data_IF_247908876626
#
_entry.id   IF_247908876626
#
_cell.length_a   1.000
_cell.length_b   1.000
_cell.length_c   1.000
_cell.angle_alpha   90.00
_cell.angle_beta   90.00
_cell.angle_gamma   90.00
#
_symmetry.space_group_name_H-M   'P 1'
#
loop_
_entity.id
_entity.type
_entity.pdbx_description
1 polymer ?
#
# COMPACT_ATOMS: atom_id res chain seq x y z
N UNK A 1 -1.08 -17.46 20.74
CA UNK A 1 -1.12 -18.71 19.34
C UNK A 1 0.16 -18.06 19.34
N UNK A 2 1.33 -19.26 18.49
CA UNK A 2 2.68 -18.73 18.31
C UNK A 2 2.49 -17.56 17.30
N UNK A 3 1.66 -17.20 16.57
CA UNK A 3 1.26 -16.08 15.69
C UNK A 3 1.33 -14.60 16.16
N UNK A 4 0.64 -14.36 16.97
CA UNK A 4 0.11 -13.22 18.36
C UNK A 4 1.47 -12.41 18.31
N UNK A 5 2.63 -13.85 18.91
CA UNK A 5 3.57 -13.40 19.37
C UNK A 5 4.59 -12.71 17.86
N UNK A 6 4.59 -13.17 17.24
CA UNK A 6 5.34 -13.26 15.73
C UNK A 6 4.78 -11.92 14.88
N UNK A 7 3.29 -11.64 14.97
CA UNK A 7 3.12 -10.60 14.80
C UNK A 7 2.97 -9.06 15.69
N UNK A 8 3.16 -9.17 16.87
CA UNK A 8 4.16 -8.28 18.03
C UNK A 8 5.07 -7.78 17.80
N UNK A 9 5.99 -8.74 17.45
CA UNK A 9 7.58 -8.70 16.99
C UNK A 9 7.54 -8.55 15.32
N UNK A 10 6.43 -8.16 14.71
CA UNK A 10 6.73 -7.49 13.60
C UNK A 10 6.56 -6.45 13.59
N UNK A 11 5.48 -5.84 14.43
CA UNK A 11 4.46 -4.49 14.40
C UNK A 11 5.86 -3.74 15.16
N UNK A 12 6.31 -3.85 16.23
CA UNK A 12 7.39 -3.63 16.85
C UNK A 12 8.40 -3.03 16.43
N UNK A 13 8.49 -3.52 14.99
CA UNK A 13 9.78 -3.49 13.94
C UNK A 13 9.28 -2.23 13.27
N UNK A 14 7.92 -2.29 13.04
CA UNK A 14 7.11 -0.90 12.31
C UNK A 14 6.79 -0.02 13.09
N UNK A 15 7.22 0.33 14.16
CA UNK A 15 6.40 1.21 14.85
C UNK A 15 6.70 2.63 14.68
N UNK A 16 7.82 2.81 13.83
CA UNK A 16 8.19 4.41 13.10
C UNK A 16 6.75 4.82 11.84
N UNK A 17 6.90 3.73 10.94
CA UNK A 17 5.81 4.35 10.25
C UNK A 17 4.68 3.87 10.40
N UNK A 18 3.95 3.37 11.27
CA UNK A 18 2.39 3.38 11.77
C UNK A 18 2.40 4.23 13.25
N UNK A 19 3.36 4.88 13.77
CA UNK A 19 3.15 6.05 14.23
C UNK A 19 3.00 7.47 13.22
N UNK A 20 4.33 7.43 12.46
CA UNK A 20 3.67 8.74 11.38
C UNK A 20 2.34 8.41 10.65
N UNK A 21 1.53 7.87 10.35
CA UNK A 21 0.05 7.52 9.72
C UNK A 21 -0.77 7.80 10.47
N UNK A 22 -0.77 7.11 11.70
CA UNK A 22 -1.66 7.20 13.42
C UNK A 22 -1.33 8.87 13.79
N UNK A 23 -0.18 9.70 13.69
CA UNK A 23 0.07 10.91 13.92
C UNK A 23 -1.02 11.84 12.75
N UNK A 24 -0.57 11.53 11.40
CA UNK A 24 -1.85 12.05 10.17
C UNK A 24 -3.21 12.10 10.63
N UNK A 25 -3.20 11.03 11.07
CA UNK A 25 -5.05 10.88 11.77
C UNK A 25 -5.42 11.84 12.51
N UNK A 26 -4.65 11.74 13.48
CA UNK A 26 -4.96 12.31 14.93
C UNK A 26 -4.86 13.82 14.89
N UNK A 27 -3.72 14.55 13.90
CA UNK A 27 -3.65 15.79 13.57
C UNK A 27 -4.99 16.46 12.25
N UNK A 28 -5.23 15.38 11.57
CA UNK A 28 -6.31 15.56 10.73
C UNK A 28 -7.62 15.76 11.95
N UNK A 29 -7.99 14.76 12.29
CA UNK A 29 -8.86 14.78 12.89
C UNK A 29 -9.08 16.14 14.52
N UNK A 30 -8.09 16.23 15.22
CA UNK A 30 -8.17 18.03 15.82
C UNK A 30 -8.24 18.58 14.66
N UNK A 31 -8.27 18.96 13.79
CA UNK A 31 -8.03 20.35 12.44
C UNK A 31 -9.32 19.80 12.01
N UNK A 32 -10.07 19.29 11.88
CA UNK A 32 -12.03 18.92 11.92
C UNK A 32 -12.32 19.55 12.72
N UNK A 33 -12.08 19.49 14.15
CA UNK A 33 -13.18 19.31 15.00
C UNK A 33 -12.86 20.85 15.38
N UNK A 34 -11.58 21.71 14.88
CA UNK A 34 -11.37 22.73 15.47
C UNK A 34 -12.48 23.83 13.92
N UNK A 35 -12.57 22.86 12.92
CA UNK A 35 -13.22 23.59 12.16
C UNK A 35 -14.66 23.88 12.17
N UNK A 36 -15.39 22.71 12.88
CA UNK A 36 -16.68 22.71 13.07
C UNK A 36 -16.90 23.51 13.93
N UNK A 37 -16.20 23.54 14.94
CA UNK A 37 -16.34 24.54 16.27
C UNK A 37 -16.29 25.61 15.87
N UNK A 38 -15.45 26.33 14.43
CA UNK A 38 -15.36 27.42 14.26
C UNK A 38 -16.60 28.14 13.74
N UNK A 39 -17.10 26.75 12.84
CA UNK A 39 -18.46 27.08 11.70
C UNK A 39 -19.58 27.22 12.99
N UNK A 40 -19.83 26.40 14.04
CA UNK A 40 -20.54 26.16 14.87
C UNK A 40 -20.71 28.00 15.84
N UNK A 41 -19.39 28.77 16.03
CA UNK A 41 -19.11 29.99 17.12
C UNK A 41 -19.60 30.85 15.83
N UNK A 42 -19.55 30.85 14.44
CA UNK A 42 -19.37 31.68 13.50
C UNK A 42 -21.29 31.76 13.45
N UNK A 43 -21.98 31.20 13.07
CA UNK A 43 -23.09 30.51 13.74
C UNK A 43 -24.25 31.21 14.66
N UNK A 44 -23.58 30.79 15.82
CA UNK A 44 -24.02 31.49 17.43
C UNK A 44 -23.81 32.91 17.23
N UNK A 45 -22.74 33.53 16.64
CA UNK A 45 -22.53 34.82 16.44
C UNK A 45 -23.74 35.64 16.20
N UNK A 46 -23.84 35.27 15.02
CA UNK A 46 -24.85 35.80 14.42
C UNK A 46 -26.07 35.63 14.54
N UNK A 47 -26.52 34.41 14.63
CA UNK A 47 -27.70 34.25 15.59
C UNK A 47 -28.28 35.32 16.94
N UNK A 48 -27.56 35.38 17.00
CA UNK A 48 -27.41 36.48 18.74
C UNK A 48 -27.55 37.91 18.03
N UNK A 49 -26.27 37.95 16.63
CA UNK A 49 -26.71 39.39 16.05
C UNK A 49 -28.29 39.51 15.20
N UNK A 50 -28.21 38.36 14.89
CA UNK A 50 -30.20 38.54 13.89
C UNK A 50 -30.94 38.86 15.30
N UNK A 51 -31.01 38.07 16.44
CA UNK A 51 -31.60 38.16 17.69
C UNK A 51 -31.85 39.15 17.99
N UNK A 52 -30.85 39.97 18.13
CA UNK A 52 -30.52 41.67 18.85
C UNK A 52 -31.50 42.48 17.51
N UNK A 53 -31.59 42.17 16.03
CA UNK A 53 -31.80 43.19 15.39
C UNK A 53 -33.10 43.29 14.81
N UNK A 54 -33.82 41.56 15.04
CA UNK A 54 -35.33 41.40 14.78
C UNK A 54 -35.41 42.15 16.39
N UNK A 55 -35.70 42.29 17.12
CA UNK A 55 -35.82 42.53 18.50
C UNK A 55 -36.71 41.86 19.56
N UNK A 56 -37.77 42.31 20.74
CA UNK A 56 -38.62 41.68 20.75
C UNK A 56 -39.89 41.24 20.14
N UNK A 57 -40.03 42.11 19.54
CA UNK A 57 -41.08 41.70 18.28
C UNK A 57 -41.21 40.31 17.20
N UNK A 58 -39.89 39.75 17.67
CA UNK A 58 -39.75 38.57 16.66
C UNK A 58 -39.98 37.37 17.74
N UNK A 59 -39.25 37.55 19.17
CA UNK A 59 -39.57 36.13 20.05
C UNK A 59 -40.63 35.42 20.06
N UNK A 60 -40.36 34.38 19.85
CA UNK A 60 -41.41 33.35 19.63
C UNK A 60 -41.99 33.08 18.41
N UNK A 61 -41.81 33.88 17.22
CA UNK A 61 -42.19 34.01 15.68
C UNK A 61 -41.14 33.72 14.61
N UNK A 62 -40.02 33.91 15.20
CA UNK A 62 -38.54 33.85 14.38
C UNK A 62 -37.91 33.23 15.34
N UNK A 63 -37.29 31.47 14.23
CA UNK A 63 -36.31 31.19 15.31
C UNK A 63 -35.36 31.53 14.19
N UNK A 64 -34.28 32.46 15.17
CA UNK A 64 -33.14 33.19 14.92
C UNK A 64 -31.89 32.31 14.36
N UNK A 65 -31.92 31.37 14.94
CA UNK A 65 -30.68 30.61 14.21
C UNK A 65 -30.98 29.91 12.57
N UNK A 66 -31.93 29.31 12.34
CA UNK A 66 -32.61 29.21 11.40
C UNK A 66 -32.84 30.76 10.46
N UNK A 67 -33.36 32.13 10.82
CA UNK A 67 -33.19 32.78 10.33
C UNK A 67 -31.80 33.45 9.88
N UNK A 68 -30.87 33.12 10.54
CA UNK A 68 -29.46 33.45 10.28
C UNK A 68 -28.56 32.66 9.43
N UNK A 69 -29.16 31.38 9.46
CA UNK A 69 -28.98 30.44 7.89
C UNK A 69 -29.30 30.94 6.48
N UNK A 70 -30.34 31.38 6.73
CA UNK A 70 -30.97 32.10 5.32
C UNK A 70 -30.10 33.38 4.80
N UNK A 71 -29.75 34.25 5.43
CA UNK A 71 -28.83 35.65 6.15
C UNK A 71 -27.41 35.10 5.62
N UNK A 72 -26.85 34.16 5.54
CA UNK A 72 -25.53 33.89 5.17
C UNK A 72 -24.96 33.75 4.21
N UNK A 73 -23.61 34.25 3.62
CA UNK A 73 -23.38 33.97 2.13
C UNK A 73 -23.20 32.22 2.51
N UNK A 74 -23.57 31.28 1.14
CA UNK A 74 -23.92 30.09 0.82
C UNK A 74 -22.79 29.40 1.61
N UNK A 75 -21.14 29.85 1.28
CA UNK A 75 -20.29 28.69 1.38
C UNK A 75 -20.02 28.69 3.54
N UNK A 76 -20.03 29.32 4.27
CA UNK A 76 -20.19 29.47 5.77
C UNK A 76 -21.62 28.24 6.20
N UNK A 77 -22.49 28.43 5.46
CA UNK A 77 -23.93 27.99 6.18
C UNK A 77 -24.30 26.83 5.40
N UNK A 78 -23.25 26.27 4.46
CA UNK A 78 -23.58 24.71 3.86
C UNK A 78 -24.15 23.44 4.75
N UNK A 79 -25.21 23.43 4.34
CA UNK A 79 -25.50 22.48 5.55
C UNK A 79 -24.83 21.02 5.12
N UNK A 80 -24.46 20.75 3.86
CA UNK A 80 -24.37 19.19 3.24
C UNK A 80 -22.94 19.54 3.36
N UNK A 81 -21.73 20.97 3.03
CA UNK A 81 -20.77 21.03 3.70
C UNK A 81 -20.43 20.52 5.51
N UNK A 82 -21.34 20.97 6.04
CA UNK A 82 -21.51 20.30 7.31
C UNK A 82 -21.46 19.15 7.96
N UNK A 83 -22.30 18.23 6.81
CA UNK A 83 -22.35 16.88 7.11
C UNK A 83 -21.23 16.20 6.61
N UNK A 84 -20.98 16.68 5.28
CA UNK A 84 -19.43 16.20 5.09
C UNK A 84 -18.56 16.29 5.92
N UNK A 85 -18.06 17.27 6.83
CA UNK A 85 -17.20 16.76 7.93
C UNK A 85 -16.99 16.44 9.06
N UNK A 86 -18.75 16.15 9.13
CA UNK A 86 -19.13 15.42 10.60
C UNK A 86 -18.56 14.07 10.11
N UNK A 87 -19.16 13.58 8.69
CA UNK A 87 -18.97 12.00 8.33
C UNK A 87 -17.30 11.95 8.14
N UNK A 88 -16.50 12.79 7.45
CA UNK A 88 -15.12 12.56 7.54
C UNK A 88 -14.46 12.50 9.18
N UNK A 89 -15.05 13.60 10.28
CA UNK A 89 -14.72 13.31 11.33
C UNK A 89 -14.92 11.72 12.38
N UNK A 90 -16.00 11.41 11.75
CA UNK A 90 -16.62 9.96 12.38
C UNK A 90 -15.67 9.29 12.05
N UNK A 91 -15.42 8.82 10.42
CA UNK A 91 -14.40 8.00 10.06
C UNK A 91 -12.80 7.84 10.72
N UNK A 92 -12.48 9.42 10.63
CA UNK A 92 -10.90 9.69 10.98
C UNK A 92 -10.78 8.92 12.74
N UNK A 93 -12.02 9.64 13.63
CA UNK A 93 -12.28 9.39 14.29
C UNK A 93 -11.97 7.78 14.59
N UNK A 94 -12.64 6.86 14.15
CA UNK A 94 -12.81 5.55 14.32
C UNK A 94 -11.64 4.68 14.04
N UNK A 95 -11.19 5.30 12.79
CA UNK A 95 -9.67 4.47 12.09
C UNK A 95 -8.28 4.94 13.38
N UNK A 96 -8.28 6.44 13.68
CA UNK A 96 -7.32 6.62 15.08
C UNK A 96 -7.43 5.61 15.89
N UNK A 97 -8.64 5.48 16.53
CA UNK A 97 -9.21 4.89 17.67
C UNK A 97 -8.99 3.29 17.69
N UNK A 98 -9.09 2.38 16.39
CA UNK A 98 -8.63 1.28 16.12
C UNK A 98 -6.83 1.60 15.93
N UNK A 99 -6.15 2.02 16.29
CA UNK A 99 -4.68 2.32 16.46
C UNK A 99 -3.62 1.13 15.47
N UNK A 100 -2.72 0.70 16.32
CA UNK A 100 -2.26 -0.41 15.31
C UNK A 100 -2.90 -1.78 14.57
N UNK A 101 -3.96 -1.67 15.02
CA UNK A 101 -5.03 -3.16 14.59
C UNK A 101 -5.44 -2.86 13.50
N UNK A 102 -5.56 -1.65 12.88
CA UNK A 102 -5.85 -1.36 11.47
C UNK A 102 -4.97 -1.93 10.62
N UNK A 103 -3.66 -2.23 10.98
CA UNK A 103 -2.45 -2.40 10.33
C UNK A 103 -2.54 -4.02 10.10
N UNK A 104 -3.09 -4.58 10.89
CA UNK A 104 -3.22 -6.15 11.49
C UNK A 104 -4.64 -6.68 10.48
N UNK A 105 -4.43 -7.92 9.48
CA UNK A 105 -5.90 -8.86 9.15
C UNK A 105 -5.26 -10.02 9.24
N UNK A 106 -6.06 -10.82 9.31
CA UNK A 106 -6.34 -12.23 9.61
C UNK A 106 -7.02 -12.12 8.62
N UNK A 107 -6.22 -13.54 7.68
CA UNK A 107 -6.94 -14.02 6.08
C UNK A 107 -7.79 -15.62 7.24
N UNK A 108 -8.46 -16.23 7.06
CA UNK A 108 -9.46 -16.80 6.91
C UNK A 108 -9.15 -18.05 6.23
N UNK A 109 -9.17 -19.70 7.04
CA UNK A 109 -9.27 -20.51 6.27
C UNK A 109 -9.83 -20.60 4.90
N UNK A 110 -9.18 -20.66 4.01
CA UNK A 110 -9.46 -20.99 2.31
C UNK A 110 -10.19 -19.60 1.53
N UNK A 111 -9.95 -18.54 2.28
CA UNK A 111 -10.24 -16.92 1.87
C UNK A 111 -9.05 -16.70 1.08
N UNK A 112 -9.53 -16.14 -0.18
CA UNK A 112 -8.67 -14.99 -0.90
C UNK A 112 -7.52 -14.12 -0.51
N UNK A 113 -6.64 -14.54 -0.27
CA UNK A 113 -5.51 -13.10 0.51
C UNK A 113 -5.46 -11.76 -0.51
N UNK A 114 -5.88 -12.10 -1.73
CA UNK A 114 -6.09 -11.09 -2.73
C UNK A 114 -7.05 -10.42 -2.18
N UNK A 115 -8.64 -10.92 -2.47
CA UNK A 115 -9.16 -9.63 -1.50
C UNK A 115 -9.32 -9.12 0.06
N UNK A 116 -9.08 -10.15 0.60
CA UNK A 116 -8.89 -9.26 2.13
C UNK A 116 -7.98 -8.94 2.55
N UNK A 117 -6.46 -8.40 1.77
CA UNK A 117 -5.84 -7.32 1.33
C UNK A 117 -6.44 -6.45 0.81
N UNK A 118 -6.96 -6.51 -0.35
CA UNK A 118 -8.13 -5.64 -0.73
C UNK A 118 -8.48 -4.48 -0.08
N UNK A 119 -9.31 -5.29 0.21
CA UNK A 119 -10.36 -4.73 1.57
C UNK A 119 -9.81 -3.90 2.70
N UNK A 120 -8.91 -4.50 2.97
CA UNK A 120 -7.53 -4.09 4.60
C UNK A 120 -7.08 -2.89 4.02
N UNK A 121 -6.88 -3.02 2.61
CA UNK A 121 -6.15 -1.26 2.06
C UNK A 121 -7.22 -0.37 2.18
N UNK A 122 -8.43 -0.89 1.24
CA UNK A 122 -9.50 0.12 1.00
C UNK A 122 -9.98 0.58 2.29
N UNK A 123 -10.16 0.51 3.28
CA UNK A 123 -10.35 0.21 4.55
C UNK A 123 -9.97 1.19 5.10
N UNK A 124 -8.31 1.08 5.35
CA UNK A 124 -6.94 2.66 5.54
C UNK A 124 -7.69 3.54 4.65
N UNK A 125 -8.02 3.31 3.16
CA UNK A 125 -8.16 4.32 2.27
C UNK A 125 -9.34 4.98 2.68
N UNK A 126 -10.23 4.70 3.12
CA UNK A 126 -11.38 6.19 3.83
C UNK A 126 -10.41 7.09 4.35
N UNK A 127 -9.26 6.95 5.32
CA UNK A 127 -8.79 8.32 5.98
C UNK A 127 -8.57 9.01 5.02
N UNK A 128 -7.75 8.58 3.58
CA UNK A 128 -7.78 9.41 2.63
C UNK A 128 -8.96 10.09 1.54
N UNK A 129 -10.24 9.26 1.88
CA UNK A 129 -11.36 9.72 1.13
C UNK A 129 -11.88 10.80 1.81
N UNK A 130 -11.89 10.55 3.53
CA UNK A 130 -12.22 11.81 4.52
C UNK A 130 -11.39 13.01 4.15
N UNK A 131 -10.19 12.77 4.00
CA UNK A 131 -9.14 13.92 3.74
C UNK A 131 -9.53 14.70 2.69
N UNK A 132 -9.42 14.02 1.41
CA UNK A 132 -10.05 14.85 0.07
C UNK A 132 -11.75 15.33 0.21
N UNK A 133 -12.33 14.87 0.85
CA UNK A 133 -13.54 15.61 1.16
C UNK A 133 -13.38 16.71 2.16
N UNK A 134 -12.84 16.63 2.78
CA UNK A 134 -12.33 17.71 3.24
C UNK A 134 -11.40 19.07 3.14
N UNK A 135 -10.26 18.67 2.10
CA UNK A 135 -10.17 19.82 1.12
C UNK A 135 -11.00 20.19 0.40
N UNK A 136 -12.05 19.43 -0.60
CA UNK A 136 -13.13 19.99 -1.28
C UNK A 136 -13.98 20.74 -0.41
N UNK A 137 -14.53 20.77 0.24
CA UNK A 137 -14.92 21.37 1.28
C UNK A 137 -14.41 22.80 1.80
N UNK A 138 -13.10 22.26 2.04
CA UNK A 138 -12.55 24.18 1.92
C UNK A 138 -12.26 25.06 0.92
N UNK A 139 -12.21 24.41 -0.24
CA UNK A 139 -12.09 24.76 -2.09
C UNK A 139 -13.79 25.09 -2.05
N UNK A 140 -14.80 25.02 -1.13
CA UNK A 140 -15.81 25.84 -1.35
C UNK A 140 -16.63 25.29 -2.90
N UNK A 141 -16.43 23.69 -3.09
CA UNK A 141 -17.03 23.18 -4.12
C UNK A 141 -17.47 21.39 -3.12
N UNK A 142 -18.17 21.36 -2.31
CA UNK A 142 -18.79 20.02 -1.59
C UNK A 142 -19.38 19.11 -2.72
N UNK A 143 -19.03 18.08 -3.30
CA UNK A 143 -19.67 17.64 -4.02
C UNK A 143 -20.45 16.63 -3.46
N UNK A 144 -21.72 17.07 -3.43
CA UNK A 144 -23.26 15.89 -2.82
C UNK A 144 -23.39 15.68 -3.51
N UNK A 145 -23.89 14.34 -4.90
CA UNK A 145 -24.87 14.44 -5.88
C UNK A 145 -25.04 12.82 -5.58
N UNK A 146 -26.24 12.48 -5.75
CA UNK A 146 -26.64 11.11 -5.74
C UNK A 146 -25.91 9.90 -4.53
N UNK A 147 -26.84 9.26 -3.66
CA UNK A 147 -26.68 8.33 -3.13
C UNK A 147 -25.85 7.25 -2.75
N UNK A 148 -24.34 7.94 -3.17
CA UNK A 148 -22.99 7.19 -2.55
C UNK A 148 -22.81 7.99 -1.49
N UNK A 149 -22.29 7.00 -0.05
CA UNK A 149 -21.94 7.62 0.85
C UNK A 149 -20.33 8.40 0.76
N UNK A 150 -19.84 10.21 0.38
CA UNK A 150 -19.30 10.79 0.53
C UNK A 150 -17.53 10.44 1.17
N UNK A 151 -17.25 9.30 2.40
CA UNK A 151 -16.58 8.58 2.85
C UNK A 151 -16.77 7.43 3.19
N UNK A 152 -16.84 6.84 1.96
CA UNK A 152 -16.72 5.07 1.58
C UNK A 152 -15.09 4.57 1.28
N UNK A 153 -14.94 3.49 1.84
CA UNK A 153 -14.07 2.62 1.11
C UNK A 153 -13.30 3.19 0.09
N UNK A 154 -11.63 3.41 -0.20
CA UNK A 154 -11.20 3.79 -0.91
C UNK A 154 -10.01 2.85 -1.53
N UNK A 155 -10.06 2.21 -2.96
CA UNK A 155 -9.57 0.92 -3.21
C UNK A 155 -8.19 1.74 -3.39
N UNK A 156 -7.14 0.55 -3.56
CA UNK A 156 -5.65 1.10 -3.53
C UNK A 156 -5.08 1.45 -4.70
N UNK A 157 -6.02 1.10 -5.44
CA UNK A 157 -5.54 1.69 -6.83
C UNK A 157 -5.82 3.00 -7.54
N UNK A 158 -6.94 3.90 -6.41
CA UNK A 158 -7.21 4.91 -6.47
C UNK A 158 -6.72 6.05 -5.80
N UNK A 159 -5.63 5.50 -5.01
CA UNK A 159 -4.67 6.05 -4.23
C UNK A 159 -3.69 6.90 -4.83
N UNK A 160 -3.53 8.04 -4.38
CA UNK A 160 -2.52 8.73 -4.85
C UNK A 160 -0.82 8.45 -4.67
N UNK A 161 0.12 8.91 -5.30
CA UNK A 161 1.39 8.97 -5.02
C UNK A 161 1.97 8.98 -3.55
N UNK A 162 1.44 10.06 -3.00
CA UNK A 162 1.50 10.56 -2.06
C UNK A 162 1.20 9.84 -0.64
N UNK A 163 -0.65 9.32 -1.13
CA UNK A 163 -1.30 8.46 -0.17
C UNK A 163 -0.18 6.86 -0.15
N UNK A 164 -0.04 6.28 -1.20
CA UNK A 164 0.47 4.92 -1.18
C UNK A 164 1.94 5.02 -0.57
N UNK A 165 2.70 6.40 -0.25
CA UNK A 165 4.13 6.78 0.56
C UNK A 165 3.77 6.84 2.27
N UNK A 166 2.16 7.54 2.30
CA UNK A 166 2.23 7.81 3.54
C UNK A 166 1.28 6.56 4.48
N UNK A 167 0.85 5.70 3.72
CA UNK A 167 0.36 4.63 3.97
C UNK A 167 1.22 3.50 4.77
N UNK A 168 0.13 2.99 5.89
CA UNK A 168 0.81 2.38 7.11
C UNK A 168 1.48 0.41 6.24
N UNK A 169 1.94 0.14 6.76
CA UNK A 169 2.31 -1.25 6.56
C UNK A 169 1.30 -2.41 6.92
N UNK A 170 1.05 -3.09 5.63
CA UNK A 170 0.33 -3.94 6.69
C UNK A 170 0.51 -5.46 6.89
N UNK A 171 0.19 -5.88 8.14
CA UNK A 171 0.31 -7.03 8.43
C UNK A 171 -0.49 -8.12 8.77
N UNK A 172 -0.70 -9.64 7.63
CA UNK A 172 -1.45 -10.38 7.29
C UNK A 172 -1.01 -11.72 7.55
N UNK A 173 -1.51 -12.39 8.81
CA UNK A 173 -1.31 -13.34 9.80
C UNK A 173 -2.53 -14.46 8.47
N UNK A 174 -2.24 -15.53 8.32
CA UNK A 174 -2.64 -16.73 7.67
C UNK A 174 -2.30 -18.08 7.65
N UNK A 175 -2.97 -19.05 7.40
CA UNK A 175 -2.15 -20.11 7.10
C UNK A 175 -1.39 -20.61 5.45
N UNK A 176 -0.56 -21.65 5.58
CA UNK A 176 0.23 -21.33 4.54
C UNK A 176 -0.67 -22.05 3.45
N UNK A 177 -1.85 -22.69 4.06
CA UNK A 177 -2.35 -23.45 2.46
C UNK A 177 -2.87 -22.18 1.79
N UNK A 178 -3.09 -21.09 2.48
CA UNK A 178 -3.88 -19.91 1.51
C UNK A 178 -2.86 -19.15 1.20
N UNK A 179 -1.50 -19.30 1.25
CA UNK A 179 -0.68 -18.49 0.83
C UNK A 179 -0.42 -18.29 -0.39
N UNK A 180 -1.23 -17.31 -1.30
CA UNK A 180 -1.06 -16.99 -2.63
C UNK A 180 -0.25 -15.96 -3.25
N UNK A 181 0.76 -15.73 -2.30
CA UNK A 181 1.56 -14.35 -2.50
C UNK A 181 1.65 -13.95 -3.95
N UNK A 182 2.03 -14.08 -4.88
CA UNK A 182 2.03 -13.29 -6.24
C UNK A 182 0.58 -12.89 -6.72
N UNK A 183 -0.42 -12.75 -6.55
CA UNK A 183 -1.85 -12.03 -6.33
C UNK A 183 -1.26 -10.67 -5.66
N UNK A 184 -0.50 -10.38 -4.96
CA UNK A 184 -0.05 -9.35 -3.93
C UNK A 184 0.58 -8.08 -4.88
N UNK A 185 0.97 -8.68 -6.09
CA UNK A 185 2.10 -7.45 -7.04
C UNK A 185 1.71 -6.54 -7.16
N UNK A 186 0.24 -5.92 -7.64
CA UNK A 186 -0.57 -4.92 -7.85
C UNK A 186 -0.67 -4.17 -6.68
N UNK A 187 -0.41 -3.98 -5.23
CA UNK A 187 -0.54 -3.54 -3.83
C UNK A 187 1.38 -3.16 -3.85
N UNK A 188 2.23 -3.29 -4.44
CA UNK A 188 3.67 -3.44 -3.99
C UNK A 188 4.15 -1.78 -5.00
N UNK A 189 3.16 -0.46 -4.37
CA UNK A 189 3.91 0.73 -5.27
C UNK A 189 4.01 1.51 -3.91
N UNK A 190 4.81 2.60 -4.52
CA UNK A 190 4.93 3.71 -3.34
C UNK A 190 5.76 3.35 -2.26
N UNK A 191 5.32 3.25 -0.96
CA UNK A 191 5.80 2.92 -0.01
C UNK A 191 5.45 1.67 0.64
N UNK A 192 4.00 1.16 0.33
CA UNK A 192 3.27 0.27 0.85
C UNK A 192 4.37 -0.67 1.07
N UNK A 193 4.27 -1.57 2.46
CA UNK A 193 4.91 -2.70 2.76
C UNK A 193 3.71 -4.21 3.11
N UNK A 194 4.17 -4.85 2.96
CA UNK A 194 3.06 -5.95 3.15
C UNK A 194 3.86 -7.04 3.80
N UNK A 195 3.66 -7.67 5.31
CA UNK A 195 4.47 -8.62 6.00
C UNK A 195 3.11 -9.99 6.26
N UNK A 196 3.91 -10.93 5.55
CA UNK A 196 2.19 -12.13 6.14
C UNK A 196 3.71 -12.74 7.11
N UNK A 197 2.23 -13.39 8.13
CA UNK A 197 2.89 -14.11 8.95
C UNK A 197 2.19 -15.59 8.82
N UNK A 198 3.40 -16.41 8.38
CA UNK A 198 2.38 -17.62 7.91
C UNK A 198 2.49 -18.90 8.93
N UNK A 199 1.68 -19.79 9.21
CA UNK A 199 1.51 -20.53 9.67
C UNK A 199 1.04 -21.91 9.18
N UNK A 200 1.75 -22.74 9.82
CA UNK A 200 1.82 -24.07 9.05
C UNK A 200 2.39 -23.98 7.68
N UNK A 201 2.57 -25.22 7.18
CA UNK A 201 3.26 -25.96 6.04
C UNK A 201 2.92 -24.87 4.67
N UNK A 202 3.57 -24.25 3.75
CA UNK A 202 3.69 -23.25 2.88
C UNK A 202 4.60 -23.68 1.49
N UNK A 203 4.03 -23.26 0.64
CA UNK A 203 5.30 -23.45 -0.48
C UNK A 203 6.62 -23.37 -0.41
N UNK A 204 7.45 -23.83 -0.89
CA UNK A 204 8.81 -23.54 -0.54
C UNK A 204 9.60 -21.78 -0.78
N UNK A 205 8.99 -21.46 -2.00
CA UNK A 205 9.53 -19.72 -2.19
C UNK A 205 8.42 -19.23 -2.80
N UNK A 206 7.66 -18.83 -2.12
CA UNK A 206 6.10 -17.95 -2.42
C UNK A 206 5.97 -17.11 -2.86
N UNK A 207 7.07 -16.58 -2.29
CA UNK A 207 7.73 -14.59 -2.75
C UNK A 207 8.54 -14.76 -3.85
N UNK A 208 8.77 -15.75 -4.79
CA UNK A 208 9.62 -15.61 -5.64
C UNK A 208 9.80 -15.02 -7.14
N UNK A 209 8.38 -15.17 -6.95
CA UNK A 209 7.54 -13.93 -8.39
C UNK A 209 7.24 -12.73 -8.08
N UNK A 210 7.83 -12.47 -6.40
CA UNK A 210 7.57 -10.88 -6.65
C UNK A 210 9.38 -10.40 -6.44
N UNK A 211 10.00 -11.07 -6.49
CA UNK A 211 11.13 -10.39 -6.92
C UNK A 211 11.24 -9.72 -8.33
N UNK A 212 11.45 -8.29 -8.51
CA UNK A 212 10.97 -7.48 -9.20
C UNK A 212 12.18 -5.94 -8.81
N UNK A 213 12.25 -5.30 -9.75
CA UNK A 213 13.31 -4.20 -9.74
C UNK A 213 12.36 -3.17 -8.85
N UNK A 214 13.30 -2.74 -7.86
CA UNK A 214 12.91 -1.74 -7.07
C UNK A 214 11.42 -2.11 -5.74
N UNK A 215 11.45 -3.45 -5.45
CA UNK A 215 10.76 -3.79 -4.60
C UNK A 215 11.98 -4.66 -3.87
N UNK A 216 11.60 -4.81 -2.69
CA UNK A 216 12.51 -5.42 -1.42
C UNK A 216 11.40 -6.14 -1.13
N UNK A 217 12.11 -7.43 -1.07
CA UNK A 217 11.62 -9.09 -0.93
C UNK A 217 12.37 -9.77 0.02
N UNK A 218 11.51 -10.38 1.20
CA UNK A 218 12.08 -10.64 2.32
C UNK A 218 11.35 -12.23 2.41
N UNK A 219 12.16 -13.23 2.27
CA UNK A 219 11.35 -14.62 2.81
C UNK A 219 12.43 -15.31 3.95
N UNK A 220 11.96 -15.35 5.48
CA UNK A 220 12.53 -15.68 6.69
C UNK A 220 11.96 -16.95 7.61
N UNK A 221 12.59 -17.47 8.32
CA UNK A 221 11.64 -17.94 9.70
C UNK A 221 11.97 -17.33 10.61
N UNK A 222 12.28 -16.28 10.87
CA UNK A 222 12.10 -15.31 11.96
C UNK A 222 12.14 -13.53 11.57
N UNK A 223 12.93 -12.89 12.81
CA UNK A 223 12.86 -11.44 12.39
C UNK A 223 14.12 -10.95 11.64
N UNK A 224 14.66 -11.98 11.13
CA UNK A 224 16.26 -11.62 10.46
C UNK A 224 15.50 -11.00 9.57
N UNK A 225 16.09 -9.81 9.37
CA UNK A 225 16.43 -8.55 7.99
C UNK A 225 15.28 -8.15 8.40
N UNK A 226 14.21 -8.03 9.06
CA UNK A 226 13.35 -7.10 9.06
C UNK A 226 13.68 -5.90 9.47
N UNK A 227 14.41 -5.46 10.39
CA UNK A 227 15.11 -4.24 10.19
C UNK A 227 15.40 -3.40 8.97
N UNK A 228 16.11 -3.97 7.93
CA UNK A 228 16.16 -3.82 6.56
C UNK A 228 15.22 -3.39 5.91
N UNK A 229 14.39 -4.07 6.12
CA UNK A 229 12.85 -3.91 5.39
C UNK A 229 12.38 -2.98 5.80
N UNK A 230 12.23 -2.69 6.76
CA UNK A 230 11.52 -1.63 7.79
C UNK A 230 12.15 0.04 7.28
N UNK A 231 13.25 -0.34 7.05
CA UNK A 231 14.16 0.93 6.66
C UNK A 231 13.63 1.46 5.37
N UNK A 232 13.44 0.33 3.85
CA UNK A 232 13.35 0.66 2.96
C UNK A 232 12.51 1.91 2.93
N UNK A 233 13.08 2.56 2.05
CA UNK A 233 11.79 3.74 1.14
C UNK A 233 11.39 3.42 0.07
N UNK A 234 10.83 2.15 -0.40
CA UNK A 234 10.23 1.54 -1.36
C UNK A 234 9.22 0.91 -1.30
N UNK A 235 8.76 0.37 -2.03
CA UNK A 235 7.43 -1.14 -1.69
C UNK A 235 8.53 -2.30 -1.02
N UNK A 236 7.47 -2.87 -0.59
CA UNK A 236 8.15 -4.74 -0.08
C UNK A 236 7.31 -5.08 0.33
N UNK A 237 7.59 -6.78 0.37
CA UNK A 237 6.80 -7.61 0.75
C UNK A 237 7.86 -8.52 1.60
N UNK A 238 7.65 -8.65 2.97
CA UNK A 238 8.11 -9.77 3.58
C UNK A 238 7.53 -11.15 4.06
N UNK A 239 7.51 -12.36 4.50
CA UNK A 239 7.36 -13.52 4.69
C UNK A 239 7.68 -13.76 5.74
N UNK A 240 7.62 -14.24 7.33
CA UNK A 240 7.61 -15.19 8.21
C UNK A 240 7.24 -16.47 7.82
N UNK A 241 7.97 -17.42 7.26
CA UNK A 241 7.53 -18.78 6.64
C UNK A 241 7.93 -19.52 8.10
N UNK A 242 7.49 -21.14 7.71
CA UNK A 242 8.14 -22.25 8.10
C UNK A 242 9.59 -22.37 8.44
N UNK A 243 10.38 -22.88 9.15
CA UNK A 243 12.15 -23.23 8.89
C UNK A 243 12.34 -24.48 7.30
N UNK A 244 11.21 -24.81 6.70
CA UNK A 244 10.97 -25.73 6.03
C UNK A 244 11.12 -25.24 4.46
N UNK A 245 10.87 -23.26 4.39
CA UNK A 245 11.11 -23.06 3.35
C UNK A 245 12.43 -22.36 2.93
N UNK A 246 12.54 -21.67 1.92
CA UNK A 246 13.68 -21.23 1.48
C UNK A 246 13.55 -19.81 2.06
N UNK A 247 14.75 -19.15 2.44
CA UNK A 247 15.01 -17.95 3.04
C UNK A 247 15.50 -17.45 2.14
N UNK A 248 15.68 -16.39 2.11
CA UNK A 248 16.27 -15.46 1.18
C UNK A 248 15.45 -13.70 1.11
N UNK A 249 16.91 -12.69 0.87
CA UNK A 249 16.39 -11.62 0.64
C UNK A 249 17.02 -11.06 -0.97
N UNK A 250 15.53 -10.06 -1.30
CA UNK A 250 16.21 -9.05 -2.62
C UNK A 250 16.42 -7.80 -2.17
N UNK A 251 17.52 -7.29 -2.14
CA UNK A 251 16.93 -6.02 -1.53
C UNK A 251 18.10 -5.18 -2.97
N UNK A 252 17.09 -3.99 -3.23
CA UNK A 252 17.21 -3.51 -4.51
C UNK A 252 18.88 -2.53 -4.35
N UNK A 253 18.77 -2.32 -3.19
CA UNK A 253 20.17 -1.28 -3.17
C UNK A 253 21.21 -1.90 -3.18
N UNK A 254 21.18 -3.44 -2.92
CA UNK A 254 22.49 -4.15 -2.80
C UNK A 254 23.45 -4.30 -3.58
N UNK A 255 23.33 -3.65 -5.38
CA UNK A 255 23.84 -4.11 -6.93
C UNK A 255 23.26 -3.27 -7.75
N UNK A 256 23.17 -3.16 -9.17
CA UNK A 256 23.43 -2.87 -10.50
C UNK A 256 21.79 -4.51 -10.80
N UNK A 257 22.63 -5.48 -10.97
CA UNK A 257 22.23 -6.69 -11.34
C UNK A 257 21.22 -7.49 -10.56
N UNK A 258 20.52 -8.29 -10.65
CA UNK A 258 19.80 -9.00 -10.22
C UNK A 258 20.57 -10.02 -8.95
N UNK A 259 21.41 -10.95 -9.57
CA UNK A 259 22.37 -11.46 -8.81
C UNK A 259 23.02 -11.12 -7.78
N UNK A 260 23.34 -9.22 -7.93
CA UNK A 260 24.07 -8.67 -6.31
C UNK A 260 22.73 -8.42 -5.67
N UNK A 261 21.53 -8.12 -6.17
CA UNK A 261 20.72 -7.58 -5.45
C UNK A 261 19.89 -8.86 -4.43
N UNK A 262 19.79 -10.55 -4.94
CA UNK A 262 19.31 -11.49 -4.23
C UNK A 262 20.37 -12.37 -3.33
N UNK A 263 20.01 -12.62 -2.26
CA UNK A 263 20.81 -13.33 -1.38
C UNK A 263 20.10 -14.58 -1.27
N UNK A 264 20.29 -15.63 -1.31
CA UNK A 264 19.47 -17.19 -1.13
C UNK A 264 20.26 -17.80 0.29
N UNK A 265 19.87 -17.78 1.48
CA UNK A 265 20.60 -18.16 2.72
C UNK A 265 20.41 -19.80 3.07
N UNK A 266 19.17 -20.10 2.58
CA UNK A 266 18.62 -21.76 2.69
C UNK A 266 17.74 -21.89 2.26
N UNK A 267 18.12 -22.99 1.46
CA UNK A 267 17.02 -23.62 0.11
C UNK A 267 16.33 -24.76 0.66
N UNK A 268 15.48 -25.63 0.48
CA UNK A 268 15.05 -27.12 1.46
C UNK A 268 15.83 -28.30 0.75
N UNK A 269 16.02 -28.65 0.93
CA UNK A 269 17.32 -29.53 0.44
C UNK A 269 16.47 -30.91 -0.42
N UNK A 270 14.86 -30.96 0.70
CA UNK A 270 14.06 -32.10 -0.10
C UNK A 270 13.30 -31.42 -1.58
N UNK A 271 12.87 -31.54 -2.34
CA UNK A 271 11.95 -31.73 -3.37
C UNK A 271 10.47 -31.73 -3.01
N UNK A 272 9.98 -30.80 -3.04
CA UNK A 272 8.10 -30.55 -2.44
C UNK A 272 7.66 -32.13 -3.53
N UNK A 273 6.89 -32.63 -2.19
CA UNK A 273 6.31 -33.96 -3.04
C UNK A 273 4.95 -33.87 -2.43
N UNK A 274 4.27 -32.88 -2.35
CA UNK A 274 2.43 -33.01 -2.48
C UNK A 274 2.62 -31.64 -2.07
N UNK A 275 0.99 -31.12 -2.84
CA UNK A 275 0.05 -29.98 -3.42
C UNK A 275 -0.18 -28.79 -2.31
N UNK A 276 0.54 -28.19 -1.66
CA UNK A 276 0.59 -27.22 -0.86
C UNK A 276 0.01 -25.98 -1.87
N UNK A 277 -0.87 -25.13 -1.01
CA UNK A 277 -1.65 -24.05 -1.41
C UNK A 277 -1.66 -24.15 -2.91
N UNK A 278 -2.92 -25.17 -3.01
CA UNK A 278 -3.00 -25.63 -4.85
C UNK A 278 -2.37 -25.57 -5.67
N UNK A 279 -0.62 -25.46 -5.43
CA UNK A 279 0.35 -24.91 -6.19
C UNK A 279 0.92 -27.17 -6.71
N UNK A 280 0.99 -27.33 -7.29
CA UNK A 280 1.47 -28.76 -7.57
C UNK A 280 3.23 -29.29 -7.13
N UNK A 281 3.74 -30.19 -7.18
CA UNK A 281 4.94 -30.69 -7.15
C UNK A 281 5.92 -29.83 -7.52
N UNK A 282 5.18 -29.94 -9.23
CA UNK A 282 6.15 -29.51 -9.84
C UNK A 282 6.56 -27.71 -10.53
N UNK A 283 5.05 -27.31 -9.79
CA UNK A 283 4.84 -25.71 -9.98
C UNK A 283 5.92 -24.81 -8.72
N UNK A 284 5.88 -26.35 -7.77
CA UNK A 284 6.43 -25.40 -6.68
C UNK A 284 8.00 -26.04 -6.35
N UNK A 285 8.69 -26.53 -7.57
CA UNK A 285 10.10 -26.81 -7.56
C UNK A 285 10.57 -25.77 -8.84
N UNK A 286 9.46 -25.11 -9.71
CA UNK A 286 9.43 -24.03 -10.79
C UNK A 286 10.03 -22.91 -9.70
N UNK A 287 9.62 -22.80 -8.62
CA UNK A 287 9.52 -21.28 -8.02
C UNK A 287 10.73 -21.27 -7.62
N UNK A 288 11.19 -22.21 -6.83
CA UNK A 288 12.66 -22.74 -6.55
C UNK A 288 13.51 -22.15 -7.43
N UNK A 289 13.33 -23.14 -8.96
CA UNK A 289 14.33 -22.84 -9.84
C UNK A 289 14.60 -21.10 -10.40
N UNK A 290 13.42 -20.62 -10.44
CA UNK A 290 13.24 -19.15 -10.55
C UNK A 290 14.13 -18.53 -9.63
N UNK A 291 13.83 -18.82 -8.21
CA UNK A 291 14.83 -18.33 -7.25
C UNK A 291 16.38 -17.94 -7.70
N UNK A 292 16.99 -19.66 -7.98
CA UNK A 292 17.98 -19.93 -8.33
C UNK A 292 18.41 -19.19 -9.67
N UNK A 293 17.59 -19.09 -10.47
CA UNK A 293 17.94 -18.33 -11.57
C UNK A 293 18.16 -16.88 -11.43
N UNK A 294 17.21 -16.29 -10.68
CA UNK A 294 17.56 -14.68 -10.49
C UNK A 294 18.96 -15.15 -9.72
N UNK A 295 19.22 -15.30 -8.88
CA UNK A 295 20.61 -15.33 -7.97
C UNK A 295 21.91 -15.64 -8.72
N UNK A 296 21.86 -16.56 -10.08
CA UNK A 296 22.51 -16.90 -10.66
C UNK A 296 23.15 -15.60 -11.80
N UNK A 297 24.59 -15.34 -11.14
CA UNK A 297 25.12 -14.62 -12.65
C UNK A 297 24.97 -15.24 -13.59
N UNK A 298 24.77 -14.73 -14.78
CA UNK A 298 24.78 -15.65 -16.12
C UNK A 298 26.17 -15.26 -16.79
N UNK A 299 26.73 -16.51 -16.85
CA UNK A 299 28.31 -16.83 -18.02
C UNK A 299 28.44 -15.84 -18.51
N UNK A 300 29.67 -15.70 -18.57
CA UNK A 300 29.95 -14.47 -19.38
C UNK A 300 29.90 -15.39 -20.85
N UNK A 301 29.58 -14.42 -21.76
CA UNK A 301 29.23 -14.94 -23.25
C UNK A 301 31.03 -14.49 -23.59
N UNK A 302 31.78 -15.72 -23.44
CA UNK A 302 32.88 -15.51 -24.55
C UNK A 302 32.78 -15.44 -25.83
N UNK A 303 33.66 -14.24 -26.37
CA UNK A 303 33.70 -13.65 -27.98
C UNK A 303 34.10 -15.18 -28.34
N UNK A 304 33.71 -15.92 -29.66
CA UNK A 304 33.79 -16.88 -30.41
C UNK A 304 35.41 -16.73 -30.20
N UNK A 305 36.42 -18.14 -30.29
CA UNK A 305 37.89 -17.82 -30.34
C UNK A 305 38.00 -17.52 -31.63
N UNK A 306 38.47 -16.02 -32.12
CA UNK A 306 38.71 -15.62 -33.51
C UNK A 306 38.17 -14.19 -33.63
N UNK A 307 37.07 -13.80 -33.03
CA UNK A 307 36.58 -12.17 -33.54
C UNK A 307 37.96 -11.48 -33.17
N UNK A 308 38.22 -10.39 -34.19
CA UNK A 308 39.07 -9.86 -34.38
C UNK A 308 39.13 -8.87 -33.11
N UNK A 309 40.02 -8.56 -32.81
CA UNK A 309 40.01 -7.60 -31.35
C UNK A 309 39.12 -5.83 -31.66
N UNK A 310 37.94 -6.21 -31.46
CA UNK A 310 37.48 -4.79 -31.59
C UNK A 310 38.50 -3.42 -30.63
N UNK A 311 38.69 -2.80 -31.79
CA UNK A 311 39.45 -1.79 -31.26
C UNK A 311 38.55 -0.47 -30.71
N UNK A 312 38.33 -0.21 -29.49
CA UNK A 312 37.80 0.75 -28.63
C UNK A 312 36.95 1.47 -29.92
N UNK A 313 35.60 1.06 -30.22
CA UNK A 313 34.67 1.60 -31.26
C UNK A 313 34.11 2.84 -30.43
N UNK A 314 34.29 4.17 -29.92
CA UNK A 314 33.59 5.22 -29.09
C UNK A 314 32.01 4.90 -29.05
N UNK A 315 31.55 5.31 -27.74
CA UNK A 315 30.55 5.65 -26.92
C UNK A 315 29.14 5.32 -28.27
N UNK A 316 28.41 3.72 -29.04
CA UNK A 316 27.65 3.95 -29.22
C UNK A 316 26.67 3.82 -28.35
N UNK A 317 25.26 4.70 -28.56
CA UNK A 317 24.33 4.09 -27.61
C UNK A 317 23.96 2.79 -27.14
N UNK A 318 23.73 2.17 -26.41
CA UNK A 318 23.04 0.95 -26.07
C UNK A 318 21.98 0.64 -26.91
N UNK A 319 21.15 1.88 -27.15
CA UNK A 319 19.66 1.94 -27.81
C UNK A 319 19.71 2.16 -29.43
N UNK A 320 21.17 2.19 -29.77
CA UNK A 320 21.55 2.39 -31.37
C UNK A 320 21.63 0.62 -31.76
N UNK A 321 22.83 0.20 -30.62
CA UNK A 321 23.04 -1.41 -30.57
C UNK A 321 21.67 -2.51 -30.75
N UNK A 322 21.18 -1.78 -30.03
CA UNK A 322 19.54 -2.81 -29.98
C UNK A 322 18.97 -2.08 -31.34
N UNK A 323 18.36 -1.30 -31.88
CA UNK A 323 17.79 -0.80 -32.96
C UNK A 323 18.56 -1.06 -34.32
N UNK A 324 19.98 -1.22 -34.41
CA UNK A 324 21.00 -1.88 -35.63
C UNK A 324 20.58 -3.76 -35.48
N UNK A 325 20.46 -4.32 -34.36
CA UNK A 325 20.18 -5.40 -34.07
C UNK A 325 18.77 -6.22 -34.45
N UNK A 326 17.93 -4.90 -33.80
CA UNK A 326 16.09 -5.32 -34.62
C UNK A 326 16.00 -5.39 -35.57
N UNK A 327 17.09 -4.18 -36.67
CA UNK A 327 16.80 -3.82 -37.79
C UNK A 327 18.13 -5.03 -38.72
N UNK A 328 19.03 -5.58 -38.44
CA UNK A 328 19.35 -6.95 -38.79
C UNK A 328 18.30 -7.92 -38.67
N UNK A 329 17.68 -8.13 -38.05
CA UNK A 329 16.44 -9.42 -37.96
C UNK A 329 15.36 -9.31 -38.54
N UNK A 330 15.07 -7.80 -38.81
CA UNK A 330 13.69 -7.69 -40.01
C UNK A 330 14.19 -8.41 -41.58
N UNK A 331 13.77 -8.47 -42.01
CA UNK A 331 14.11 -9.06 -43.31
C UNK A 331 13.08 -8.51 -44.02
N UNK A 332 13.66 -6.62 -44.63
CA UNK A 332 12.52 -6.05 -45.42
C UNK A 332 12.70 -6.17 -46.95
N UNK A 333 13.37 -7.24 -47.42
CA UNK A 333 13.32 -7.79 -48.57
C UNK A 333 11.61 -8.10 -49.49
N UNK A 334 10.42 -8.13 -48.53
CA UNK A 334 9.44 -8.14 -49.27
C UNK A 334 8.70 -7.22 -48.92
N UNK A 335 8.78 -5.68 -49.08
CA UNK A 335 8.29 -4.76 -49.35
C UNK A 335 9.52 -4.22 -50.50
N UNK A 336 8.61 -4.16 -51.41
CA UNK A 336 9.03 -3.51 -52.95
C UNK A 336 7.63 -4.35 -54.25
#
# INVERSE_FOLDING_TARGET
MPSEGRVDQVLAGFRGPLGAFRSALVNTTDEVRAMLRSRQSTLGSRAARVSAELGPLAAGRIDPERFATLVLDHHDADPAATRILEDALGVLTELADRGDRLAVVEVPAGASLYEVVARALAEIGRAFNAARAIVEVRAGRPRGGDGDPVVGPLPFARWTRSERRLAPPLVVALAGGDLRAAALAEFLDGRQKIVLVVEGECAPAPLARLVAPGTFVLQTADAAGLDRFAAWEGPGIAALVPESAARFVHDPAAGAASWDRLTIAHTPDKPPRRTVAGLSAAQQAEELEILRTLAARPAAIEPPAGAPAAAEAGTADPVDKLAAWLLSRVDLSDLG
#
